data_IF_262337581689
#
_entry.id   IF_262337581689
#
_cell.length_a   1.000
_cell.length_b   1.000
_cell.length_c   1.000
_cell.angle_alpha   90.00
_cell.angle_beta   90.00
_cell.angle_gamma   90.00
#
_symmetry.space_group_name_H-M   'P 1'
#
loop_
_entity.id
_entity.type
_entity.pdbx_description
1 polymer ?
#
# COMPACT_ATOMS: atom_id res chain seq x y z
N UNK A 1 -16.91 18.13 -4.79
CA UNK A 1 -15.66 18.05 -4.35
C UNK A 1 -14.54 17.16 -6.09
N UNK A 2 -13.76 17.28 -6.14
CA UNK A 2 -13.20 16.44 -7.19
C UNK A 2 -12.98 14.89 -6.68
N UNK A 3 -13.19 13.67 -7.96
CA UNK A 3 -13.32 12.88 -7.44
C UNK A 3 -11.60 12.13 -7.85
N UNK A 4 -10.92 12.76 -6.90
CA UNK A 4 -9.22 12.21 -7.38
C UNK A 4 -8.89 11.69 -6.17
N UNK A 5 -8.14 10.05 -6.55
CA UNK A 5 -7.31 9.82 -6.01
C UNK A 5 -6.26 8.91 -6.45
N UNK A 6 -5.27 9.10 -5.99
CA UNK A 6 -4.04 7.79 -7.06
C UNK A 6 -3.97 6.46 -7.11
N UNK A 7 -4.41 6.20 -5.68
CA UNK A 7 -4.60 4.76 -5.72
C UNK A 7 -5.69 4.06 -6.37
N UNK A 8 -6.74 5.09 -6.80
CA UNK A 8 -8.05 4.43 -7.78
C UNK A 8 -7.27 4.45 -9.59
N UNK A 9 -6.94 5.81 -9.64
CA UNK A 9 -6.61 6.54 -10.78
C UNK A 9 -5.37 5.79 -11.25
N UNK A 10 -4.48 5.99 -10.57
CA UNK A 10 -3.01 5.36 -11.05
C UNK A 10 -2.84 4.02 -10.17
N UNK A 11 -3.48 3.05 -9.69
CA UNK A 11 -2.93 1.86 -8.86
C UNK A 11 -1.54 1.38 -8.94
N UNK A 12 -0.99 1.41 -7.82
CA UNK A 12 0.55 1.00 -7.95
C UNK A 12 0.90 -0.06 -6.74
N UNK A 13 1.79 -0.52 -6.67
CA UNK A 13 2.11 -1.79 -5.77
C UNK A 13 0.65 -2.75 -6.21
N UNK A 14 0.08 -3.48 -4.88
CA UNK A 14 -1.53 -3.87 -4.88
C UNK A 14 -2.44 -3.02 -4.78
N UNK A 15 -2.55 -1.83 -5.00
CA UNK A 15 -3.52 -1.10 -4.47
C UNK A 15 -4.86 -1.41 -5.53
N UNK A 16 -4.78 -1.93 -6.97
CA UNK A 16 -6.09 -2.58 -7.61
C UNK A 16 -6.77 -3.83 -6.83
N UNK A 17 -6.08 -4.69 -6.08
CA UNK A 17 -6.63 -5.35 -5.36
C UNK A 17 -7.31 -5.69 -4.64
N UNK A 18 -7.16 -4.21 -3.73
CA UNK A 18 -7.92 -3.72 -2.88
C UNK A 18 -8.77 -2.23 -3.28
N UNK A 19 -10.18 -2.60 -2.48
CA UNK A 19 -11.01 -1.31 -3.12
C UNK A 19 -11.21 -0.43 -2.01
N UNK A 20 -10.39 0.35 -1.94
CA UNK A 20 -10.93 1.62 -1.31
C UNK A 20 -12.31 2.65 -1.38
N UNK A 21 -12.70 2.49 -0.64
CA UNK A 21 -14.20 4.30 -1.35
C UNK A 21 -13.24 5.23 -0.75
N UNK A 22 -13.19 6.13 -2.10
CA UNK A 22 -12.90 7.19 -1.99
C UNK A 22 -13.69 8.59 -1.38
N UNK A 23 -13.70 9.11 0.00
CA UNK A 23 -14.89 9.90 0.54
C UNK A 23 -14.65 11.30 -0.67
N UNK A 24 -16.01 12.01 -0.77
CA UNK A 24 -15.61 13.42 -1.96
C UNK A 24 -16.52 14.39 -1.01
N UNK A 25 -15.93 15.27 -0.42
CA UNK A 25 -16.75 16.55 0.40
C UNK A 25 -17.67 17.12 -0.43
N UNK A 26 -18.70 17.57 -0.28
CA UNK A 26 -19.79 18.48 -0.98
C UNK A 26 -19.55 20.13 -1.23
N UNK A 27 -19.10 20.29 0.22
CA UNK A 27 -19.08 22.10 0.18
C UNK A 27 -17.79 22.58 0.50
N UNK A 28 -16.85 21.62 0.40
CA UNK A 28 -15.48 22.22 0.72
C UNK A 28 -14.91 22.79 1.87
N UNK A 29 -15.26 22.75 2.43
CA UNK A 29 -14.93 23.71 3.82
C UNK A 29 -14.13 23.00 4.68
N UNK A 30 -13.81 23.36 6.00
CA UNK A 30 -13.01 22.71 7.13
C UNK A 30 -13.78 21.34 7.21
N UNK A 31 -14.84 21.52 7.85
CA UNK A 31 -15.53 20.45 8.37
C UNK A 31 -15.45 19.28 7.09
N UNK A 32 -15.84 19.54 6.26
CA UNK A 32 -16.04 18.34 4.83
C UNK A 32 -14.20 18.02 5.13
N UNK A 33 -13.40 18.38 5.20
CA UNK A 33 -12.18 18.02 5.04
C UNK A 33 -11.70 17.35 6.40
N UNK A 34 -12.50 17.62 7.28
CA UNK A 34 -12.44 16.69 8.65
C UNK A 34 -12.95 15.02 8.21
N UNK A 35 -14.26 15.49 8.25
CA UNK A 35 -14.63 14.79 8.19
C UNK A 35 -14.31 13.38 6.83
N UNK A 36 -13.98 13.87 5.95
CA UNK A 36 -13.07 13.03 4.98
C UNK A 36 -11.71 12.30 5.84
N UNK A 37 -11.14 13.08 6.22
CA UNK A 37 -10.06 12.26 6.82
C UNK A 37 -10.39 11.10 8.23
N UNK A 38 -11.39 11.65 8.82
CA UNK A 38 -11.92 10.54 9.62
C UNK A 38 -12.47 9.09 8.99
N UNK A 39 -12.78 9.18 7.97
CA UNK A 39 -13.08 8.52 6.83
C UNK A 39 -11.85 7.72 6.15
N UNK A 40 -11.29 8.36 5.72
CA UNK A 40 -10.01 7.94 4.90
C UNK A 40 -9.28 7.04 6.27
N UNK A 41 -8.89 6.86 7.45
CA UNK A 41 -8.75 6.56 8.64
C UNK A 41 -9.28 4.93 8.49
N UNK A 42 -10.95 5.10 8.83
CA UNK A 42 -11.39 4.18 8.60
C UNK A 42 -11.51 2.52 7.17
N UNK A 43 -11.34 3.61 6.46
CA UNK A 43 -10.57 3.02 4.79
C UNK A 43 -9.01 2.47 4.69
N UNK A 44 -8.42 3.08 5.55
CA UNK A 44 -7.15 2.56 6.17
C UNK A 44 -7.08 1.14 6.87
N UNK A 45 -8.28 1.16 7.91
CA UNK A 45 -8.28 0.23 9.22
C UNK A 45 -8.73 -0.87 7.68
N UNK A 46 -9.48 -0.77 7.43
CA UNK A 46 -10.25 -1.92 5.98
C UNK A 46 -8.76 -2.43 5.38
N UNK A 47 -8.45 -1.72 4.63
CA UNK A 47 -7.32 -2.29 4.13
C UNK A 47 -6.46 -3.03 5.13
N UNK A 48 -5.74 -2.88 6.21
CA UNK A 48 -5.16 -3.16 6.88
C UNK A 48 -5.52 -4.65 7.26
N UNK A 49 -6.86 -4.63 7.00
CA UNK A 49 -7.35 -5.97 7.45
C UNK A 49 -7.44 -6.88 6.60
N UNK A 50 -7.05 -6.53 5.06
CA UNK A 50 -7.67 -7.35 3.84
C UNK A 50 -6.26 -7.62 4.14
N UNK A 51 -5.39 -7.31 3.91
CA UNK A 51 -3.87 -7.66 3.25
C UNK A 51 -3.54 -8.71 4.17
N UNK A 52 -3.52 -9.28 5.57
CA UNK A 52 -3.48 -10.23 5.95
C UNK A 52 -4.35 -11.40 5.52
N UNK A 53 -5.51 -11.15 5.09
CA UNK A 53 -5.76 -12.31 4.75
C UNK A 53 -6.04 -12.91 2.77
N UNK A 54 -5.19 -11.77 2.43
CA UNK A 54 -3.89 -11.73 0.71
C UNK A 54 -2.90 -12.38 0.81
N UNK A 55 -2.15 -12.21 1.87
CA UNK A 55 -1.07 -12.49 1.90
C UNK A 55 -0.30 -13.44 1.13
N UNK A 56 0.36 -13.53 -0.04
CA UNK A 56 1.15 -14.15 -0.36
C UNK A 56 2.37 -14.96 0.57
N UNK A 57 2.15 -16.01 0.00
CA UNK A 57 4.16 -16.54 0.44
C UNK A 57 5.08 -16.04 -0.47
N UNK A 58 6.34 -15.65 -0.27
CA UNK A 58 7.25 -15.85 -1.31
C UNK A 58 8.77 -14.76 -0.89
N UNK A 59 9.10 -14.32 -1.70
CA UNK A 59 10.64 -13.76 -1.74
C UNK A 59 10.19 -12.11 -1.76
N UNK A 60 10.93 -11.18 -0.27
CA UNK A 60 10.35 -10.15 -0.04
C UNK A 60 11.53 -8.80 -0.62
N UNK A 61 12.62 -9.49 -1.34
CA UNK A 61 13.15 -8.32 -1.94
C UNK A 61 13.45 -9.13 -3.39
N UNK A 62 13.71 -8.69 -4.19
CA UNK A 62 14.14 -8.70 -5.72
C UNK A 62 15.40 -9.60 -5.80
N UNK A 63 15.50 -10.51 -6.74
CA UNK A 63 16.78 -11.51 -6.60
C UNK A 63 17.76 -10.81 -7.35
N UNK A 64 17.97 -9.95 -7.60
CA UNK A 64 18.97 -9.42 -7.71
C UNK A 64 20.16 -8.85 -6.78
N UNK A 65 21.09 -9.58 -7.07
CA UNK A 65 22.21 -9.06 -6.05
C UNK A 65 23.34 -7.81 -6.07
N UNK A 66 23.17 -7.27 -7.47
CA UNK A 66 23.85 -6.18 -7.82
C UNK A 66 22.91 -4.77 -7.01
N UNK A 67 21.77 -5.36 -6.79
CA UNK A 67 20.44 -4.07 -6.86
C UNK A 67 20.19 -4.18 -4.65
N UNK A 68 20.00 -5.77 -4.20
CA UNK A 68 19.98 -5.64 -3.60
C UNK A 68 20.82 -6.66 -2.48
N UNK A 69 21.46 -6.52 -1.50
CA UNK A 69 22.13 -7.52 -1.04
C UNK A 69 21.24 -8.82 -0.41
N UNK A 70 21.88 -9.37 0.09
CA UNK A 70 22.57 -10.89 0.13
C UNK A 70 21.52 -11.27 1.41
N UNK A 71 20.83 -12.42 1.64
CA UNK A 71 20.48 -12.82 3.09
C UNK A 71 21.33 -12.99 3.46
N UNK A 72 21.68 -12.55 5.35
CA UNK A 72 23.26 -12.77 5.78
C UNK A 72 23.42 -14.24 6.06
N UNK A 73 22.36 -15.25 5.99
CA UNK A 73 22.99 -16.71 5.74
C UNK A 73 23.75 -17.07 4.38
N UNK A 74 23.01 -16.35 3.50
CA UNK A 74 23.73 -16.52 2.06
C UNK A 74 24.88 -16.18 2.12
N UNK A 75 25.26 -14.73 2.76
CA UNK A 75 26.38 -14.11 2.74
C UNK A 75 27.56 -14.48 3.54
N UNK A 76 27.27 -15.45 4.59
CA UNK A 76 28.68 -16.61 4.79
C UNK A 76 29.17 -17.57 4.89
N UNK A 77 28.09 -17.93 3.52
CA UNK A 77 28.54 -19.43 2.68
C UNK A 77 29.37 -19.26 0.99
N UNK A 78 28.80 -18.11 0.61
CA UNK A 78 28.94 -18.25 -0.42
C UNK A 78 29.36 -16.86 -0.93
N UNK A 79 31.13 -16.95 -1.76
CA UNK A 79 31.72 -15.66 -2.20
C UNK A 79 31.54 -14.70 -3.03
N UNK A 80 30.36 -15.24 -3.43
CA UNK A 80 29.53 -14.33 -4.50
C UNK A 80 28.35 -13.29 -4.08
N UNK A 81 28.23 -13.75 -2.83
CA UNK A 81 27.20 -13.15 -2.14
C UNK A 81 27.50 -11.37 -1.99
#
# INVERSE_FOLDING_TARGET
GVCWDSRRAAPYDVHDQSDPDVPVGTRGDCYDRYCIRIEEMRQSVRIIVQCPNQMPSGMIKADDRKLCPPSRGRMKLSMES
#
